data_IF_915937292330
#
_entry.id   IF_915937292330
#
_cell.length_a   1.000
_cell.length_b   1.000
_cell.length_c   1.000
_cell.angle_alpha   90.00
_cell.angle_beta   90.00
_cell.angle_gamma   90.00
#
_symmetry.space_group_name_H-M   'P 1'
#
loop_
_entity.id
_entity.type
_entity.pdbx_description
1 polymer ?
#
# COMPACT_ATOMS: atom_id res chain seq x y z
N UNK A 1 16.37 21.61 2.75
CA UNK A 1 16.74 20.29 2.43
C UNK A 1 17.36 19.42 3.48
N UNK A 2 15.85 18.39 3.64
CA UNK A 2 16.11 17.26 4.66
C UNK A 2 15.72 16.19 3.61
N UNK A 3 16.39 15.33 3.11
CA UNK A 3 16.60 13.80 2.52
C UNK A 3 15.33 13.11 3.67
N UNK A 4 14.02 12.71 2.76
CA UNK A 4 13.41 11.89 2.66
C UNK A 4 14.47 10.92 2.57
N UNK A 5 14.17 9.83 3.92
CA UNK A 5 15.75 8.54 4.71
C UNK A 5 14.54 7.15 3.20
N UNK A 6 15.53 7.16 2.36
CA UNK A 6 15.02 5.98 1.39
C UNK A 6 15.60 4.98 2.29
N UNK A 7 13.97 4.13 2.34
CA UNK A 7 14.56 2.85 2.83
C UNK A 7 15.41 1.67 2.13
N UNK A 8 16.15 1.59 2.95
CA UNK A 8 17.50 0.29 1.99
C UNK A 8 16.59 -0.86 1.62
N UNK A 9 16.54 -1.50 0.77
CA UNK A 9 16.02 -3.08 0.87
C UNK A 9 16.45 -3.69 0.88
N UNK A 10 17.47 -3.52 1.81
CA UNK A 10 18.68 -4.87 2.06
C UNK A 10 18.43 -5.45 3.44
N UNK A 11 17.62 -4.62 4.23
CA UNK A 11 17.02 -5.32 5.69
C UNK A 11 15.93 -6.06 5.84
N UNK A 12 15.62 -6.90 4.86
CA UNK A 12 14.12 -7.83 5.36
C UNK A 12 14.48 -9.06 5.29
N UNK A 13 15.51 -9.66 5.46
CA UNK A 13 15.92 -11.21 5.64
C UNK A 13 15.20 -11.51 6.75
N UNK A 14 15.22 -12.54 7.44
CA UNK A 14 14.78 -13.26 8.31
C UNK A 14 14.51 -13.16 9.73
N UNK A 15 13.46 -12.71 10.50
CA UNK A 15 13.26 -13.01 11.95
C UNK A 15 11.81 -14.01 11.70
N UNK A 16 11.97 -15.26 11.24
CA UNK A 16 11.35 -16.34 12.35
C UNK A 16 11.61 -16.49 14.14
N UNK A 17 11.17 -15.48 14.83
CA UNK A 17 11.53 -15.40 16.05
C UNK A 17 10.62 -16.25 17.00
N UNK A 18 11.23 -18.00 17.10
CA UNK A 18 10.54 -18.94 18.07
C UNK A 18 10.47 -18.16 19.12
N UNK A 19 9.31 -17.36 19.75
CA UNK A 19 9.68 -17.48 21.30
C UNK A 19 9.39 -19.12 22.43
N UNK A 20 10.42 -18.90 22.66
CA UNK A 20 10.22 -19.80 23.89
C UNK A 20 9.83 -18.88 25.43
N UNK A 21 8.55 -19.88 25.29
CA UNK A 21 7.57 -19.44 26.98
C UNK A 21 8.75 -19.92 28.17
N UNK A 22 8.79 -18.53 28.85
CA UNK A 22 9.33 -19.23 30.47
C UNK A 22 8.73 -18.54 31.32
N UNK A 23 7.98 -19.21 31.58
CA UNK A 23 7.29 -18.72 32.93
C UNK A 23 7.57 -17.98 34.10
N UNK A 24 7.12 -16.55 34.48
CA UNK A 24 7.10 -16.68 35.82
C UNK A 24 6.26 -16.68 36.26
N UNK A 25 5.86 -17.45 37.31
CA UNK A 25 4.74 -17.16 38.73
C UNK A 25 4.54 -16.45 39.50
N UNK A 26 3.50 -15.32 39.33
CA UNK A 26 3.05 -14.22 40.38
C UNK A 26 1.84 -14.65 40.81
N UNK A 27 2.08 -15.20 42.42
CA UNK A 27 0.69 -15.14 42.60
C UNK A 27 -0.03 -13.77 43.11
N UNK A 28 -0.76 -13.32 42.51
CA UNK A 28 -1.74 -12.57 43.53
C UNK A 28 -3.67 -13.37 43.46
N UNK A 29 -3.84 -12.84 44.21
CA UNK A 29 -5.07 -13.34 45.39
C UNK A 29 -6.31 -13.26 44.05
N UNK A 30 -7.26 -14.17 44.29
CA UNK A 30 -8.26 -14.34 43.59
C UNK A 30 -9.41 -13.16 43.96
N UNK A 31 -10.06 -12.62 43.46
CA UNK A 31 -11.37 -12.11 43.38
C UNK A 31 -12.16 -12.78 41.98
N UNK A 32 -13.52 -13.77 42.35
CA UNK A 32 -14.07 -14.39 41.64
C UNK A 32 -14.41 -13.90 40.04
N UNK A 33 -13.62 -13.66 39.50
CA UNK A 33 -14.22 -13.61 37.98
C UNK A 33 -15.14 -14.94 37.49
N UNK A 34 -16.03 -14.72 35.95
CA UNK A 34 -16.84 -16.38 36.06
C UNK A 34 -16.16 -16.90 34.86
N UNK A 35 -16.06 -18.24 35.04
CA UNK A 35 -15.54 -19.50 34.52
C UNK A 35 -14.88 -18.47 32.85
N UNK A 36 -13.96 -18.71 32.34
CA UNK A 36 -13.60 -18.24 31.14
C UNK A 36 -13.87 -19.61 30.67
N UNK A 37 -14.76 -19.34 29.05
CA UNK A 37 -15.56 -20.57 28.29
C UNK A 37 -13.71 -21.37 27.69
N UNK A 38 -13.70 -22.42 28.22
CA UNK A 38 -12.68 -23.20 27.89
C UNK A 38 -12.73 -23.22 26.46
N UNK A 39 -11.91 -21.99 25.55
CA UNK A 39 -11.89 -22.22 24.00
C UNK A 39 -11.11 -23.72 23.85
N UNK A 40 -12.30 -24.58 22.97
CA UNK A 40 -11.39 -26.31 22.55
C UNK A 40 -9.95 -25.93 22.08
N UNK A 41 -9.04 -26.74 22.82
CA UNK A 41 -7.40 -26.31 21.97
C UNK A 41 -7.47 -27.19 20.79
N UNK A 42 -6.76 -26.47 19.91
CA UNK A 42 -6.62 -27.16 18.63
C UNK A 42 -5.96 -28.51 18.58
N UNK A 43 -6.75 -29.63 18.44
CA UNK A 43 -5.85 -30.97 17.89
C UNK A 43 -4.64 -31.48 17.69
N UNK A 44 -3.99 -31.26 18.25
CA UNK A 44 -2.38 -31.93 18.14
C UNK A 44 -2.40 -32.24 17.07
N UNK A 45 -1.25 -32.19 15.56
CA UNK A 45 -1.63 -32.96 14.05
C UNK A 45 -0.45 -33.70 14.53
N UNK A 46 -0.82 -35.08 13.59
CA UNK A 46 0.26 -36.43 13.54
C UNK A 46 0.90 -35.67 12.63
N UNK A 47 2.26 -36.58 12.85
CA UNK A 47 3.37 -35.94 11.81
C UNK A 47 3.31 -36.26 10.23
N UNK A 48 1.91 -36.96 10.28
CA UNK A 48 1.79 -37.12 8.45
C UNK A 48 0.76 -35.64 8.08
N UNK A 49 0.09 -35.57 9.24
CA UNK A 49 -0.43 -34.41 8.99
C UNK A 49 0.48 -32.85 8.83
N UNK A 50 0.92 -32.62 9.73
CA UNK A 50 2.29 -31.69 9.93
C UNK A 50 3.14 -31.64 9.13
N UNK A 51 3.43 -32.75 8.10
CA UNK A 51 4.17 -32.90 6.84
C UNK A 51 3.17 -32.38 6.00
N UNK A 52 2.34 -32.82 5.75
CA UNK A 52 1.15 -32.50 4.43
C UNK A 52 0.91 -31.43 4.64
N UNK A 53 -0.10 -30.78 5.85
CA UNK A 53 -0.25 -29.50 6.05
C UNK A 53 0.92 -28.42 6.16
N UNK A 54 1.66 -28.79 6.53
CA UNK A 54 3.11 -27.68 6.58
C UNK A 54 3.84 -27.70 4.91
N UNK A 55 3.47 -28.66 4.23
CA UNK A 55 4.06 -28.37 2.80
C UNK A 55 3.25 -27.47 1.94
N UNK A 56 1.84 -27.79 2.50
CA UNK A 56 0.82 -26.84 1.41
C UNK A 56 1.19 -25.41 2.01
N UNK A 57 1.37 -25.17 3.25
CA UNK A 57 1.25 -23.59 3.87
C UNK A 57 2.08 -23.46 3.66
N UNK A 58 3.69 -23.48 3.59
CA UNK A 58 5.09 -23.07 2.76
C UNK A 58 4.11 -23.05 0.88
N UNK A 59 4.04 -23.90 0.76
CA UNK A 59 3.62 -23.04 -0.72
C UNK A 59 2.63 -22.39 -1.01
N UNK A 60 1.59 -21.71 -0.10
CA UNK A 60 0.96 -20.51 0.19
C UNK A 60 1.78 -19.76 0.38
N UNK A 61 2.48 -19.37 1.29
CA UNK A 61 3.15 -18.76 2.01
C UNK A 61 3.93 -17.91 0.75
N UNK A 62 4.74 -18.96 -0.22
CA UNK A 62 5.43 -18.60 -1.63
C UNK A 62 4.72 -17.68 -2.78
N UNK A 63 3.57 -18.44 -2.83
CA UNK A 63 2.30 -17.71 -3.60
C UNK A 63 1.78 -16.19 -3.23
N UNK A 64 1.75 -16.29 -2.15
CA UNK A 64 1.36 -14.96 -1.80
C UNK A 64 2.77 -13.89 -1.85
N UNK A 65 4.00 -14.17 -1.93
CA UNK A 65 4.45 -13.36 -1.85
C UNK A 65 5.29 -12.91 -3.47
N UNK A 66 4.95 -14.29 -3.76
CA UNK A 66 4.95 -14.15 -5.67
C UNK A 66 3.73 -12.91 -6.21
N UNK A 67 2.64 -13.26 -5.24
CA UNK A 67 1.42 -11.84 -5.79
C UNK A 67 1.81 -10.43 -5.15
N UNK A 68 2.19 -10.65 -4.26
CA UNK A 68 2.76 -9.21 -3.21
C UNK A 68 3.33 -8.47 -4.73
N UNK A 69 4.22 -9.35 -4.99
CA UNK A 69 5.43 -8.73 -6.15
C UNK A 69 4.83 -8.61 -7.20
N UNK A 70 3.63 -8.70 -7.55
CA UNK A 70 2.65 -8.87 -8.88
C UNK A 70 3.17 -9.81 -9.69
N UNK A 71 3.59 -10.63 -9.49
CA UNK A 71 3.87 -12.05 -10.24
C UNK A 71 3.33 -13.40 -10.01
N UNK A 72 1.88 -13.44 -10.77
CA UNK A 72 0.90 -14.28 -10.88
C UNK A 72 1.54 -15.79 -11.97
N UNK A 73 0.67 -16.11 -11.66
CA UNK A 73 0.57 -17.90 -12.23
C UNK A 73 1.07 -17.89 -14.04
N UNK A 74 0.59 -16.88 -14.59
CA UNK A 74 1.12 -16.54 -16.32
C UNK A 74 2.41 -16.26 -16.04
N UNK A 75 2.93 -15.64 -15.43
CA UNK A 75 4.53 -15.33 -15.16
C UNK A 75 5.50 -16.52 -14.43
N UNK A 76 5.27 -17.50 -14.26
CA UNK A 76 5.86 -18.76 -13.20
C UNK A 76 5.74 -19.93 -13.73
N UNK A 77 6.88 -20.43 -14.22
CA UNK A 77 6.37 -21.68 -14.32
C UNK A 77 6.41 -22.60 -12.69
N UNK A 78 5.34 -23.63 -12.95
CA UNK A 78 5.15 -23.75 -11.62
C UNK A 78 6.20 -25.15 -11.60
N UNK A 79 6.21 -25.87 -12.48
CA UNK A 79 7.67 -27.19 -12.82
C UNK A 79 8.77 -26.64 -12.13
N UNK A 80 9.38 -25.26 -13.01
CA UNK A 80 10.66 -25.16 -12.88
C UNK A 80 11.07 -24.60 -11.35
N UNK A 81 9.44 -24.51 -10.64
CA UNK A 81 10.02 -23.72 -9.52
C UNK A 81 9.92 -24.87 -8.20
N UNK A 82 9.19 -25.99 -8.49
CA UNK A 82 9.03 -27.23 -7.46
C UNK A 82 10.67 -28.20 -7.76
N UNK A 83 11.32 -28.00 -9.30
CA UNK A 83 12.67 -28.16 -10.07
C UNK A 83 13.57 -27.52 -8.82
N UNK A 84 13.72 -26.15 -8.62
CA UNK A 84 14.42 -25.22 -7.79
C UNK A 84 14.36 -25.48 -6.49
N UNK A 85 13.11 -26.10 -6.05
CA UNK A 85 12.93 -26.48 -4.84
C UNK A 85 13.66 -27.55 -4.04
N UNK A 86 12.99 -28.30 -5.24
CA UNK A 86 13.81 -29.49 -5.12
C UNK A 86 15.48 -30.25 -5.18
N UNK A 87 16.31 -29.57 -5.87
CA UNK A 87 17.76 -28.95 -5.97
C UNK A 87 18.06 -28.36 -4.64
N UNK A 88 17.30 -27.34 -4.33
CA UNK A 88 18.31 -26.52 -3.19
C UNK A 88 17.77 -27.28 -2.25
N UNK A 89 16.71 -28.36 -2.03
CA UNK A 89 17.32 -29.36 -0.29
C UNK A 89 17.69 -30.19 -0.83
N UNK A 90 18.03 -30.41 -1.93
CA UNK A 90 18.81 -32.04 -2.18
C UNK A 90 20.45 -31.42 -1.86
N UNK A 91 20.96 -30.26 -2.01
CA UNK A 91 22.33 -29.58 -1.84
C UNK A 91 23.21 -29.38 -3.83
N UNK A 92 21.98 -29.83 -4.29
CA UNK A 92 22.53 -29.72 -5.90
C UNK A 92 22.80 -28.44 -6.29
N UNK A 93 21.98 -27.36 -5.61
CA UNK A 93 21.95 -26.43 -6.56
C UNK A 93 22.36 -25.22 -5.36
N UNK A 94 22.69 -23.78 -5.52
CA UNK A 94 22.88 -23.08 -4.36
C UNK A 94 22.47 -21.58 -5.68
N UNK A 95 22.36 -21.23 -4.43
CA UNK A 95 20.97 -19.64 -4.82
C UNK A 95 22.17 -18.73 -5.22
N UNK A 96 22.56 -17.86 -5.65
CA UNK A 96 23.70 -17.12 -6.25
C UNK A 96 23.35 -15.61 -7.13
N UNK A 97 23.98 -14.71 -7.40
CA UNK A 97 23.69 -13.53 -7.82
C UNK A 97 23.08 -13.44 -9.83
N UNK A 98 23.60 -14.71 -10.26
CA UNK A 98 22.37 -15.04 -11.56
C UNK A 98 20.89 -15.68 -11.29
N UNK A 99 20.86 -16.10 -10.02
CA UNK A 99 19.51 -16.16 -9.75
C UNK A 99 18.76 -14.88 -9.41
N UNK A 100 19.60 -14.07 -8.82
CA UNK A 100 18.78 -12.43 -8.01
C UNK A 100 18.64 -12.19 -9.82
N UNK A 101 19.10 -11.92 -10.21
CA UNK A 101 19.13 -11.34 -12.24
C UNK A 101 18.22 -12.17 -12.72
N UNK A 102 18.21 -13.06 -12.59
CA UNK A 102 16.83 -14.32 -13.66
C UNK A 102 15.23 -13.35 -12.57
N UNK A 103 15.14 -13.10 -10.88
CA UNK A 103 14.28 -13.32 -10.25
C UNK A 103 13.78 -11.51 -10.37
N UNK A 104 14.73 -10.92 -10.91
CA UNK A 104 14.58 -9.52 -11.02
C UNK A 104 13.84 -9.05 -12.35
N UNK A 105 14.04 -9.66 -13.24
CA UNK A 105 14.16 -10.07 -14.48
C UNK A 105 12.48 -10.85 -14.37
N UNK A 106 12.60 -11.36 -14.13
CA UNK A 106 10.74 -12.28 -13.71
C UNK A 106 9.79 -11.21 -13.53
N UNK A 107 9.93 -10.37 -12.33
CA UNK A 107 9.49 -9.68 -11.66
C UNK A 107 9.07 -8.18 -12.48
N UNK A 108 10.05 -7.60 -13.22
CA UNK A 108 10.24 -6.73 -13.88
C UNK A 108 8.97 -6.75 -15.03
N UNK A 109 9.28 -8.00 -15.78
CA UNK A 109 9.04 -8.55 -16.83
C UNK A 109 6.84 -9.13 -16.57
N UNK A 110 6.62 -9.66 -15.25
CA UNK A 110 5.30 -9.53 -14.69
C UNK A 110 4.57 -8.23 -14.59
N UNK A 111 5.90 -7.32 -13.78
CA UNK A 111 4.44 -5.98 -13.92
C UNK A 111 4.34 -5.53 -14.94
N UNK A 112 5.31 -5.34 -15.97
CA UNK A 112 4.99 -4.66 -17.17
C UNK A 112 3.74 -4.81 -17.95
N UNK A 113 3.77 -6.68 -17.70
CA UNK A 113 2.44 -7.42 -18.46
C UNK A 113 1.13 -6.88 -18.00
N UNK A 114 1.29 -6.69 -16.17
CA UNK A 114 -0.08 -6.39 -15.80
C UNK A 114 -0.08 -4.80 -16.12
N UNK A 115 0.78 -4.17 -16.34
CA UNK A 115 0.53 -2.71 -16.23
C UNK A 115 0.19 -2.12 -17.54
N UNK A 116 0.61 -3.17 -18.46
CA UNK A 116 0.11 -2.86 -20.21
C UNK A 116 -1.42 -3.44 -20.18
N UNK A 117 -1.59 -4.16 -19.91
CA UNK A 117 -3.35 -4.82 -19.55
C UNK A 117 -3.80 -3.39 -18.57
N UNK A 118 -3.60 -3.31 -17.55
CA UNK A 118 -3.96 -2.15 -16.62
C UNK A 118 -3.86 -0.83 -17.54
N UNK A 119 -3.16 -0.20 -18.17
CA UNK A 119 -2.98 0.97 -18.77
C UNK A 119 -4.38 0.71 -20.13
N UNK A 120 -4.07 -0.78 -20.65
CA UNK A 120 -5.58 -0.84 -21.60
C UNK A 120 -6.80 -0.27 -21.42
N UNK A 121 -6.76 -0.98 -20.09
CA UNK A 121 -8.44 -0.89 -19.36
C UNK A 121 -8.79 -0.01 -18.98
N UNK A 122 -7.64 0.91 -18.13
CA UNK A 122 -7.67 2.33 -17.78
C UNK A 122 -8.41 3.24 -18.75
N UNK A 123 -7.45 3.34 -20.10
CA UNK A 123 -7.79 4.11 -21.53
C UNK A 123 -9.17 3.82 -21.96
N UNK A 124 -9.85 2.60 -21.80
CA UNK A 124 -10.84 2.22 -22.52
C UNK A 124 -11.75 2.60 -21.74
N UNK A 125 -11.93 3.03 -19.96
CA UNK A 125 -12.70 3.04 -19.45
C UNK A 125 -12.56 4.46 -19.10
N UNK A 126 -11.74 5.64 -19.30
CA UNK A 126 -11.84 6.76 -19.38
C UNK A 126 -12.24 7.29 -20.66
N UNK A 127 -11.90 7.13 -21.88
CA UNK A 127 -12.78 7.46 -22.94
C UNK A 127 -13.98 7.13 -23.01
N UNK A 128 -14.59 6.05 -22.27
CA UNK A 128 -16.60 5.87 -22.21
C UNK A 128 -16.35 6.88 -20.86
N UNK A 129 -15.91 6.84 -19.83
CA UNK A 129 -16.60 7.71 -18.86
C UNK A 129 -16.38 9.56 -19.12
N UNK A 130 -15.58 9.98 -20.07
CA UNK A 130 -15.53 11.15 -20.37
C UNK A 130 -16.73 11.73 -21.28
N UNK A 131 -17.60 10.71 -21.86
CA UNK A 131 -18.78 11.01 -22.04
C UNK A 131 -20.15 10.83 -21.94
N UNK A 132 -19.72 10.48 -20.15
CA UNK A 132 -20.79 10.44 -19.13
C UNK A 132 -21.26 12.31 -18.85
N UNK A 133 -22.15 12.06 -18.81
CA UNK A 133 -23.31 13.84 -17.74
C UNK A 133 -22.36 14.03 -16.96
N UNK A 134 -21.82 15.35 -16.21
CA UNK A 134 -20.97 15.97 -15.14
C UNK A 134 -19.43 15.55 -14.95
N UNK A 135 -18.69 14.01 -15.93
CA UNK A 135 -17.55 14.55 -16.15
C UNK A 135 -17.14 15.53 -16.89
N UNK A 136 -15.71 15.70 -16.24
CA UNK A 136 -15.07 16.67 -16.60
C UNK A 136 -13.74 15.88 -16.87
N UNK A 137 -13.00 16.21 -18.02
CA UNK A 137 -11.50 15.79 -18.39
C UNK A 137 -10.93 17.07 -18.38
N UNK A 138 -9.25 16.93 -17.81
CA UNK A 138 -8.59 18.33 -17.79
C UNK A 138 -7.64 17.84 -18.96
N UNK A 139 -6.65 18.83 -19.06
CA UNK A 139 -5.46 18.83 -20.01
C UNK A 139 -4.68 17.63 -19.57
N UNK A 140 -4.47 17.46 -18.47
CA UNK A 140 -3.64 16.02 -18.03
C UNK A 140 -3.84 14.83 -18.32
N UNK A 141 -5.20 14.73 -18.52
CA UNK A 141 -6.16 13.47 -19.02
C UNK A 141 -7.08 13.08 -17.38
N UNK A 142 -6.57 13.75 -16.25
CA UNK A 142 -7.24 13.57 -15.16
C UNK A 142 -8.67 13.78 -15.06
N UNK A 143 -9.71 12.87 -14.46
CA UNK A 143 -11.13 13.24 -14.62
C UNK A 143 -11.41 13.12 -13.52
N UNK A 144 -12.71 14.15 -13.29
CA UNK A 144 -13.40 13.98 -12.12
C UNK A 144 -15.37 14.56 -12.45
N UNK A 145 -15.69 13.88 -11.34
CA UNK A 145 -17.37 14.46 -11.37
C UNK A 145 -17.37 15.27 -9.83
N UNK A 146 -18.41 16.22 -9.91
CA UNK A 146 -18.43 16.73 -9.01
C UNK A 146 -19.54 16.46 -8.02
N UNK A 147 -19.99 15.46 -7.20
CA UNK A 147 -20.78 15.49 -6.34
C UNK A 147 -21.52 16.31 -5.46
N UNK A 148 -20.79 17.02 -4.81
CA UNK A 148 -21.39 18.08 -4.07
C UNK A 148 -20.10 19.78 -4.43
N UNK A 149 -20.91 20.28 -4.36
CA UNK A 149 -19.95 21.59 -4.57
C UNK A 149 -19.41 22.41 -3.04
N UNK A 150 -18.45 22.76 -2.87
CA UNK A 150 -17.57 23.66 -1.76
C UNK A 150 -17.83 24.92 -2.13
N UNK A 151 -17.30 25.45 -1.13
CA UNK A 151 -17.34 27.38 -0.96
C UNK A 151 -16.10 27.82 -0.14
N UNK A 152 -15.56 28.79 -0.87
CA UNK A 152 -14.67 29.63 -0.49
C UNK A 152 -13.01 29.10 -1.51
N UNK A 153 -11.84 29.19 -1.37
CA UNK A 153 -11.35 29.30 -1.92
C UNK A 153 -10.48 28.22 -1.93
N UNK A 154 -9.75 27.46 -3.52
CA UNK A 154 -9.46 26.28 -3.46
C UNK A 154 -7.91 26.28 -2.71
N UNK A 155 -7.06 25.18 -2.42
CA UNK A 155 -6.21 24.58 -1.70
C UNK A 155 -5.36 25.23 -2.78
N UNK A 156 -3.85 26.03 -2.03
CA UNK A 156 -3.02 26.74 -2.93
C UNK A 156 -1.62 25.15 -2.59
N UNK A 157 -0.09 25.73 -3.34
CA UNK A 157 1.09 24.73 -2.83
C UNK A 157 1.21 25.19 -1.77
N UNK A 158 1.97 24.61 -0.88
CA UNK A 158 2.41 24.68 0.69
C UNK A 158 1.42 24.48 1.50
N UNK A 159 -0.14 24.87 1.94
CA UNK A 159 -1.16 24.23 1.93
C UNK A 159 -1.22 23.15 2.43
N UNK A 160 -2.06 22.39 3.58
CA UNK A 160 -2.26 21.49 3.97
C UNK A 160 -3.66 21.30 4.26
N UNK A 161 -4.48 19.79 3.69
CA UNK A 161 -5.97 19.54 3.05
C UNK A 161 -6.47 18.64 4.40
N UNK A 162 -7.10 18.63 4.85
CA UNK A 162 -8.02 16.98 5.74
C UNK A 162 -9.16 17.27 4.50
N UNK A 163 -9.26 15.80 4.59
CA UNK A 163 -9.95 15.02 4.22
C UNK A 163 -10.45 13.80 4.36
N UNK A 164 -11.84 13.37 4.10
CA UNK A 164 -12.06 12.22 4.35
C UNK A 164 -12.10 11.39 2.56
N UNK A 165 -11.65 10.24 2.56
CA UNK A 165 -11.51 9.54 1.40
C UNK A 165 -11.70 8.09 1.46
N UNK A 166 -12.01 7.47 -0.47
CA UNK A 166 -12.08 6.30 -0.44
C UNK A 166 -11.47 6.14 -1.50
N UNK A 167 -10.60 5.13 -2.04
CA UNK A 167 -9.22 4.44 -2.93
C UNK A 167 -10.06 3.12 -3.11
N UNK A 168 -10.56 3.29 -4.94
CA UNK A 168 -10.61 2.13 -5.38
C UNK A 168 -9.86 1.98 -6.43
N UNK A 169 -9.87 0.46 -6.89
CA UNK A 169 -9.25 0.02 -8.17
C UNK A 169 -10.29 0.00 -9.35
N UNK A 170 -10.41 -0.45 -10.47
CA UNK A 170 -11.50 -0.48 -11.25
C UNK A 170 -12.25 -1.51 -11.61
N UNK A 171 -12.01 -2.50 -10.59
CA UNK A 171 -12.91 -3.80 -10.79
C UNK A 171 -13.48 -3.48 -9.26
N UNK A 172 -13.22 -2.59 -8.48
CA UNK A 172 -14.30 -2.15 -6.94
C UNK A 172 -13.56 -2.42 -5.89
N UNK A 173 -12.27 -2.47 -6.18
CA UNK A 173 -11.70 -3.39 -4.60
C UNK A 173 -11.04 -1.78 -4.27
N UNK A 174 -11.42 -1.84 -2.92
CA UNK A 174 -11.23 -0.58 -1.87
C UNK A 174 -9.56 -0.84 -1.68
N UNK A 175 -8.61 -0.40 -2.10
CA UNK A 175 -7.04 -0.28 -1.36
C UNK A 175 -6.62 0.42 -0.25
N UNK A 176 -7.55 1.83 -0.04
CA UNK A 176 -7.52 2.97 1.03
C UNK A 176 -8.21 3.51 1.45
N UNK A 177 -8.90 4.07 2.44
CA UNK A 177 -9.98 4.75 2.88
C UNK A 177 -9.87 5.23 4.11
N UNK A 178 -10.27 6.18 4.49
CA UNK A 178 -10.02 7.47 5.89
C UNK A 178 -11.17 6.65 6.97
N UNK A 179 -11.98 6.24 5.98
CA UNK A 179 -13.49 6.13 6.48
C UNK A 179 -13.04 4.79 7.54
N UNK A 180 -12.36 3.65 7.19
CA UNK A 180 -12.07 2.42 7.48
C UNK A 180 -11.02 2.41 9.00
N UNK A 181 -10.08 3.86 8.93
CA UNK A 181 -9.07 4.13 9.78
C UNK A 181 -10.02 5.33 11.08
N UNK A 182 -11.59 5.41 10.86
CA UNK A 182 -12.00 6.14 11.59
C UNK A 182 -12.11 7.31 11.93
N UNK A 183 -11.18 8.36 11.12
CA UNK A 183 -10.82 9.15 11.32
C UNK A 183 -10.05 10.16 9.63
N UNK A 184 -10.45 11.54 9.64
CA UNK A 184 -10.14 11.95 8.57
C UNK A 184 -8.10 12.29 8.55
N UNK A 185 -8.11 12.59 7.52
CA UNK A 185 -6.49 12.24 6.82
C UNK A 185 -6.22 13.72 6.96
N UNK A 186 -5.08 14.09 7.18
CA UNK A 186 -4.54 15.26 6.34
C UNK A 186 -3.43 15.33 5.49
N UNK A 187 -3.26 16.09 4.59
CA UNK A 187 -2.18 15.80 3.90
C UNK A 187 -1.47 17.10 3.27
N UNK A 188 -0.36 17.05 2.99
CA UNK A 188 0.39 18.76 2.65
C UNK A 188 0.08 18.55 0.62
N UNK A 189 -0.84 19.79 0.57
CA UNK A 189 -1.28 19.56 -0.97
C UNK A 189 -0.08 19.26 -1.94
N UNK A 190 1.13 19.63 -2.03
CA UNK A 190 2.55 18.68 -2.90
C UNK A 190 2.99 17.68 -2.70
N UNK A 191 2.60 17.14 -1.87
CA UNK A 191 2.84 15.52 -0.94
C UNK A 191 2.12 14.25 -1.50
N UNK A 192 1.26 14.61 -2.06
CA UNK A 192 0.11 13.60 -2.67
C UNK A 192 0.45 12.97 -4.15
N UNK A 193 -0.13 12.29 -4.47
CA UNK A 193 -0.46 11.75 -6.19
C UNK A 193 -0.69 12.95 -7.01
N UNK A 194 0.19 13.17 -8.14
CA UNK A 194 -0.41 14.21 -9.24
C UNK A 194 -1.18 14.22 -9.65
N UNK A 195 -2.28 13.57 -9.68
CA UNK A 195 -3.70 13.67 -9.75
C UNK A 195 -4.40 14.19 -8.99
N UNK A 196 -3.86 13.72 -7.65
CA UNK A 196 -4.58 14.23 -6.13
C UNK A 196 -4.26 15.93 -5.99
N UNK A 197 -3.28 15.77 -6.85
CA UNK A 197 -2.39 17.72 -6.33
C UNK A 197 -3.81 18.56 -7.34
N UNK A 198 -3.64 18.31 -8.74
CA UNK A 198 -4.24 19.23 -9.63
C UNK A 198 -6.34 18.75 -9.02
N UNK A 199 -6.40 17.84 -8.20
CA UNK A 199 -7.77 17.28 -8.33
C UNK A 199 -7.88 18.56 -6.73
N UNK A 200 -7.18 18.80 -5.88
CA UNK A 200 -7.21 19.69 -4.87
C UNK A 200 -6.92 21.16 -5.05
N UNK A 201 -6.27 21.14 -5.49
CA UNK A 201 -5.91 22.73 -6.59
C UNK A 201 -7.49 23.05 -7.18
N UNK A 202 -8.14 22.24 -7.51
CA UNK A 202 -9.59 22.56 -7.91
C UNK A 202 -10.64 22.58 -7.19
N UNK A 203 -10.56 21.67 -6.34
CA UNK A 203 -11.84 21.61 -5.19
C UNK A 203 -11.70 22.79 -4.20
N UNK A 204 -13.03 23.45 -3.60
CA UNK A 204 -13.63 24.38 -2.33
C UNK A 204 -13.57 23.67 -1.56
N UNK A 205 -13.40 24.05 -0.58
CA UNK A 205 -14.08 23.47 0.83
C UNK A 205 -15.01 23.53 0.83
N UNK A 206 -15.47 21.77 1.16
CA UNK A 206 -16.78 21.25 1.59
C UNK A 206 -17.33 21.00 0.36
N UNK A 207 -16.22 21.01 -0.60
CA UNK A 207 -16.96 19.77 -1.94
C UNK A 207 -16.79 18.14 -1.77
N UNK A 208 -17.49 17.83 -2.24
CA UNK A 208 -17.34 16.10 -2.61
C UNK A 208 -17.35 15.76 -4.11
N UNK A 209 -15.74 15.16 -4.06
CA UNK A 209 -15.81 14.94 -5.63
C UNK A 209 -15.68 13.41 -5.95
N UNK A 210 -16.03 12.73 -7.00
CA UNK A 210 -15.17 11.43 -7.51
C UNK A 210 -14.24 12.16 -8.54
N UNK A 211 -12.83 11.37 -7.97
CA UNK A 211 -11.97 11.39 -9.34
C UNK A 211 -11.31 10.30 -9.63
N UNK A 212 -11.05 10.16 -11.08
CA UNK A 212 -10.66 8.94 -12.21
C UNK A 212 -9.25 9.63 -11.96
N UNK A 213 -8.05 8.86 -11.59
CA UNK A 213 -6.78 9.22 -11.95
C UNK A 213 -6.01 8.55 -13.33
N UNK A 214 -5.89 8.75 -13.73
CA UNK A 214 -5.00 7.61 -14.95
C UNK A 214 -3.39 7.24 -14.32
N UNK A 215 -3.46 6.04 -14.89
CA UNK A 215 -1.95 5.10 -14.26
C UNK A 215 -1.10 6.79 -14.10
N UNK A 216 -0.70 7.66 -15.13
CA UNK A 216 0.31 8.25 -15.28
C UNK A 216 0.66 9.49 -14.16
N UNK A 217 -0.76 9.42 -13.38
CA UNK A 217 -0.70 10.63 -12.58
C UNK A 217 -1.20 10.29 -11.07
N UNK A 218 -0.74 8.85 -11.41
CA UNK A 218 -0.68 7.61 -10.14
C UNK A 218 0.49 7.16 -9.48
N UNK A 219 0.89 5.97 -9.45
CA UNK A 219 1.38 4.89 -9.32
C UNK A 219 2.25 4.63 -10.24
N UNK A 220 1.75 4.56 -11.58
CA UNK A 220 1.95 3.43 -12.71
C UNK A 220 2.36 2.29 -12.83
N UNK A 221 3.77 1.84 -13.30
CA UNK A 221 4.11 0.91 -13.17
C UNK A 221 4.67 0.57 -11.45
N UNK A 222 5.32 1.92 -10.74
CA UNK A 222 5.50 2.07 -9.69
C UNK A 222 4.85 1.73 -8.72
N UNK A 223 3.36 1.11 -8.46
CA UNK A 223 2.03 1.03 -7.29
C UNK A 223 3.33 -0.05 -6.35
N UNK A 224 2.96 0.54 -5.27
CA UNK A 224 2.53 -0.11 -3.61
C UNK A 224 2.02 -1.39 -3.86
N UNK A 225 1.95 -2.54 -3.35
CA UNK A 225 0.95 -3.20 -2.46
C UNK A 225 0.00 -2.48 -1.92
N UNK A 226 -1.29 -2.73 -2.17
CA UNK A 226 -2.13 -4.20 -3.17
C UNK A 226 -2.43 -3.48 -4.33
N UNK A 227 -1.85 -2.16 -4.57
CA UNK A 227 -2.37 -1.62 -6.00
C UNK A 227 -0.99 -2.57 -7.05
N UNK A 228 -2.50 -2.68 -7.97
CA UNK A 228 -1.54 -3.96 -9.24
C UNK A 228 -0.63 -2.76 -10.33
N UNK A 229 0.15 -2.81 -10.76
CA UNK A 229 1.17 -2.12 -11.62
C UNK A 229 0.12 -1.24 -13.07
N UNK A 230 0.28 0.01 -13.48
CA UNK A 230 -0.59 0.21 -14.36
C UNK A 230 -2.10 1.02 -13.67
N UNK A 231 -2.16 0.60 -12.63
CA UNK A 231 -4.04 0.42 -12.20
C UNK A 231 -4.37 2.30 -12.43
N UNK A 232 -5.69 2.37 -13.47
CA UNK A 232 -6.85 3.24 -12.92
C UNK A 232 -7.23 3.49 -11.14
N UNK A 233 -6.62 4.88 -10.74
CA UNK A 233 -6.89 5.06 -9.48
C UNK A 233 -8.68 5.61 -9.42
N UNK A 234 -9.15 5.12 -8.75
CA UNK A 234 -10.76 6.07 -8.09
C UNK A 234 -11.11 6.80 -7.01
N UNK A 235 -11.09 7.90 -6.65
CA UNK A 235 -11.38 8.14 -5.00
C UNK A 235 -12.44 8.98 -5.01
N UNK A 236 -13.09 8.61 -3.97
CA UNK A 236 -14.44 9.70 -3.49
C UNK A 236 -13.24 10.81 -2.36
N UNK A 237 -13.75 11.81 -2.58
CA UNK A 237 -12.94 12.86 -1.61
C UNK A 237 -13.71 13.67 -1.24
N UNK A 238 -13.58 13.77 -0.04
CA UNK A 238 -14.64 15.20 0.86
C UNK A 238 -13.92 15.90 1.40
N UNK A 239 -13.60 17.27 0.74
CA UNK A 239 -12.68 18.67 1.47
C UNK A 239 -13.16 18.66 2.26
N UNK A 240 -12.39 18.48 3.70
CA UNK A 240 -13.22 19.06 4.78
C UNK A 240 -12.63 20.35 5.31
N UNK A 241 -11.59 20.83 5.34
CA UNK A 241 -10.48 21.95 5.33
C UNK A 241 -8.98 21.95 4.74
N UNK A 242 -8.93 23.35 5.01
CA UNK A 242 -7.81 23.97 4.12
C UNK A 242 -6.66 24.29 4.81
N UNK A 243 -5.92 24.29 5.61
CA UNK A 243 -4.98 24.78 6.33
C UNK A 243 -3.49 25.31 5.50
N UNK A 244 -3.28 27.38 6.05
CA UNK A 244 -2.44 27.91 5.37
C UNK A 244 -0.94 27.00 5.84
N UNK A 245 0.26 27.18 5.31
CA UNK A 245 1.67 26.76 5.89
C UNK A 245 1.59 27.40 6.88
N UNK A 246 2.09 26.76 8.49
CA UNK A 246 2.59 27.50 9.73
C UNK A 246 3.66 27.79 9.39
N UNK A 247 4.41 28.83 10.08
CA UNK A 247 5.58 29.48 9.99
C UNK A 247 6.24 29.13 10.75
N UNK A 248 7.08 28.52 10.13
CA UNK A 248 8.74 27.81 10.95
C UNK A 248 8.63 28.73 12.03
N UNK A 249 8.34 27.67 13.57
CA UNK A 249 8.91 28.25 14.70
C UNK A 249 10.31 29.30 14.88
N UNK A 250 10.09 30.30 15.02
CA UNK A 250 11.54 31.26 15.28
C UNK A 250 12.44 30.51 15.51
N UNK A 251 13.27 30.19 15.20
CA UNK A 251 14.92 29.40 15.30
C UNK A 251 15.22 30.06 16.67
N UNK A 252 15.05 29.59 17.90
CA UNK A 252 16.10 29.50 19.16
C UNK A 252 17.80 29.70 18.62
N UNK A 253 18.00 30.86 19.43
CA UNK A 253 19.67 31.43 18.97
C UNK A 253 19.93 30.11 19.81
N UNK A 254 21.32 29.37 18.77
CA UNK A 254 21.98 28.28 20.18
C UNK A 254 22.23 28.55 21.38
N UNK A 255 21.78 28.07 22.30
CA UNK A 255 21.70 28.61 23.81
C UNK A 255 23.31 27.54 23.97
N UNK A 256 24.00 28.78 24.43
CA UNK A 256 25.60 28.99 24.77
C UNK A 256 25.81 27.92 25.74
N UNK A 257 26.60 26.51 25.41
CA UNK A 257 27.12 25.97 26.75
C UNK A 257 27.65 26.67 27.65
N UNK A 258 27.67 26.19 28.77
CA UNK A 258 28.69 27.28 29.75
C UNK A 258 30.22 26.37 29.57
N UNK A 259 30.79 27.29 29.74
CA UNK A 259 32.51 27.01 29.65
C UNK A 259 32.58 26.84 30.85
N UNK A 260 32.23 25.58 31.21
CA UNK A 260 33.46 24.89 32.74
C UNK A 260 35.09 25.31 32.52
N UNK A 261 34.71 26.05 33.92
CA UNK A 261 36.92 26.18 33.69
C UNK A 261 37.40 25.16 34.16
#
# INVERSE_FOLDING_TARGET
MRQIAALDPTRAAAACAVAALLGISSLALAQGAPPAATQPQPKALSPAEVKSQGSYSLGLSMGETLRRASVDGKAVSTERLVQGLRDALAGKATFGPANEQSIRALIVGARARIGNANHAAAHAFLVRNAKKKGVVTTASGLQYEVLKAGQGSPPKSGDTVTVNYRGKLLDGTEFDSSYKRGQPASFPVDGVLPGWQEALKLMKPGAKWRIFIPPQLGYDLNSPPPIPPGSLLIFDVDLLGVHPPQPAPPMQPPQGQPQQP
#
